data_IF_584420805258
#
_entry.id   IF_584420805258
#
_cell.length_a   1.000
_cell.length_b   1.000
_cell.length_c   1.000
_cell.angle_alpha   90.00
_cell.angle_beta   90.00
_cell.angle_gamma   90.00
#
_symmetry.space_group_name_H-M   'P 1'
#
loop_
_entity.id
_entity.type
_entity.pdbx_description
1 polymer ?
#
# COMPACT_ATOMS: atom_id res chain seq x y z
N UNK A 1 -11.24 5.34 7.83
CA UNK A 1 -10.41 4.27 7.92
C UNK A 1 -9.85 4.60 6.38
N UNK A 2 -9.76 5.71 5.58
CA UNK A 2 -9.67 5.95 4.27
C UNK A 2 -8.04 6.73 4.85
N UNK A 3 -8.58 7.56 6.06
CA UNK A 3 -7.35 8.81 6.39
C UNK A 3 -6.21 7.85 7.18
N UNK A 4 -6.53 6.79 7.96
CA UNK A 4 -5.66 6.03 8.49
C UNK A 4 -4.69 5.50 7.41
N UNK A 5 -5.40 4.61 6.46
CA UNK A 5 -4.83 3.77 5.21
C UNK A 5 -3.76 5.23 4.86
N UNK A 6 -4.26 5.85 4.31
CA UNK A 6 -3.12 7.51 3.79
C UNK A 6 -2.12 7.55 4.75
N UNK A 7 -2.23 7.49 6.54
CA UNK A 7 -0.93 8.01 6.81
C UNK A 7 -0.23 6.67 7.41
N UNK A 8 -0.62 5.13 7.33
CA UNK A 8 0.15 4.30 7.07
C UNK A 8 1.04 4.01 6.18
N UNK A 9 0.23 4.16 5.06
CA UNK A 9 1.49 4.62 3.53
C UNK A 9 1.94 5.42 3.27
N UNK A 10 1.80 6.58 3.70
CA UNK A 10 2.47 8.00 3.77
C UNK A 10 3.83 7.24 5.00
N UNK A 11 3.55 6.87 6.09
CA UNK A 11 4.74 6.81 7.09
C UNK A 11 5.66 5.20 6.24
N UNK A 12 5.17 4.57 5.82
CA UNK A 12 5.83 3.57 6.04
C UNK A 12 6.41 3.74 4.32
N UNK A 13 5.75 4.33 3.49
CA UNK A 13 6.25 5.31 2.27
C UNK A 13 7.72 6.12 2.38
N UNK A 14 7.43 6.68 3.70
CA UNK A 14 8.66 7.96 3.93
C UNK A 14 9.64 7.04 4.70
N UNK A 15 9.40 6.03 5.64
CA UNK A 15 10.44 5.29 5.90
C UNK A 15 11.28 4.33 4.98
N UNK A 16 10.42 3.90 3.77
CA UNK A 16 11.28 2.96 2.75
C UNK A 16 11.89 4.26 1.78
N UNK A 17 11.31 5.60 1.58
CA UNK A 17 12.55 6.57 1.14
C UNK A 17 13.46 7.41 1.56
N UNK A 18 13.90 7.01 3.12
CA UNK A 18 14.77 7.45 4.22
C UNK A 18 16.16 6.32 3.33
N UNK A 19 17.29 7.23 3.08
CA UNK A 19 18.41 6.93 2.33
C UNK A 19 18.51 7.01 0.79
N UNK A 20 17.71 6.74 -0.04
CA UNK A 20 17.59 6.44 -1.46
C UNK A 20 18.28 8.09 -1.65
N UNK A 21 18.51 8.32 -2.94
CA UNK A 21 18.93 9.26 -3.78
C UNK A 21 18.08 10.82 -4.06
N UNK A 22 18.46 12.00 -4.28
CA UNK A 22 17.65 12.77 -4.46
C UNK A 22 16.65 12.58 -5.78
N UNK A 23 17.05 11.90 -6.77
CA UNK A 23 16.17 11.10 -7.87
C UNK A 23 15.55 10.75 -7.44
N UNK A 24 16.34 9.58 -7.19
CA UNK A 24 14.79 8.09 -6.63
C UNK A 24 13.62 8.89 -5.51
N UNK A 25 14.13 9.70 -4.77
CA UNK A 25 12.98 10.41 -3.84
C UNK A 25 12.13 11.09 -4.44
N UNK A 26 12.68 11.91 -6.13
CA UNK A 26 11.35 12.50 -6.88
C UNK A 26 10.88 11.32 -7.30
N UNK A 27 11.77 10.56 -8.15
CA UNK A 27 10.22 9.96 -9.27
C UNK A 27 9.68 8.78 -8.09
N UNK A 28 10.23 8.05 -7.13
CA UNK A 28 9.01 7.30 -6.19
C UNK A 28 8.59 7.75 -5.52
N UNK A 29 9.07 8.70 -4.87
CA UNK A 29 7.81 9.39 -4.05
C UNK A 29 6.96 10.18 -4.58
N UNK A 30 7.26 10.74 -6.17
CA UNK A 30 6.60 11.47 -6.62
C UNK A 30 5.54 10.37 -7.47
N UNK A 31 5.69 9.05 -7.59
CA UNK A 31 4.52 8.34 -8.06
C UNK A 31 4.00 7.74 -7.15
N UNK A 32 4.19 7.52 -5.83
CA UNK A 32 3.26 7.16 -4.77
C UNK A 32 2.76 8.52 -4.51
N UNK A 33 3.05 9.80 -4.18
CA UNK A 33 2.32 10.59 -3.87
C UNK A 33 0.91 10.79 -5.03
N UNK A 34 1.23 10.75 -6.49
CA UNK A 34 0.34 10.76 -7.34
C UNK A 34 -0.83 9.66 -7.08
N UNK A 35 -0.26 8.36 -6.58
CA UNK A 35 -1.05 7.30 -6.39
C UNK A 35 -2.00 7.64 -5.15
N UNK A 36 -1.51 8.31 -4.35
CA UNK A 36 -2.37 8.74 -3.00
C UNK A 36 -3.25 10.04 -2.76
N UNK A 37 -2.52 10.89 -4.15
CA UNK A 37 -3.75 11.65 -4.58
C UNK A 37 -4.90 11.15 -5.36
N UNK A 38 -4.59 10.37 -6.31
CA UNK A 38 -5.47 9.55 -6.47
C UNK A 38 -6.51 8.84 -5.62
N UNK A 39 -5.68 8.09 -5.01
CA UNK A 39 -6.47 7.23 -3.91
C UNK A 39 -7.64 7.99 -3.33
N UNK A 40 -7.59 9.25 -3.03
CA UNK A 40 -8.00 9.99 -1.64
C UNK A 40 -9.28 10.58 -2.66
N UNK A 41 -8.68 11.31 -4.00
CA UNK A 41 -9.80 12.06 -4.78
C UNK A 41 -10.82 11.18 -5.48
N UNK A 42 -10.70 9.55 -6.04
CA UNK A 42 -11.98 9.01 -6.34
C UNK A 42 -11.88 8.31 -5.12
N UNK A 43 -11.86 8.02 -3.94
CA UNK A 43 -12.50 7.59 -2.73
C UNK A 43 -13.77 8.99 -2.30
N UNK A 44 -13.14 9.97 -2.11
CA UNK A 44 -14.28 11.13 -2.40
C UNK A 44 -15.19 10.78 -3.19
N UNK A 45 -15.12 11.22 -4.32
CA UNK A 45 -16.15 11.02 -5.84
C UNK A 45 -16.95 9.68 -5.63
N UNK A 46 -16.12 8.54 -5.56
CA UNK A 46 -17.04 7.06 -4.95
C UNK A 46 -18.43 7.27 -3.98
N UNK A 47 -18.00 7.97 -3.20
CA UNK A 47 -18.79 7.99 -1.65
C UNK A 47 -19.36 9.28 -2.12
N UNK A 48 -19.66 10.19 -2.21
CA UNK A 48 -20.28 11.10 -2.82
C UNK A 48 -21.73 10.09 -3.76
N UNK A 49 -21.13 9.63 -5.10
CA UNK A 49 -21.90 8.97 -6.09
C UNK A 49 -22.98 7.92 -5.38
N UNK A 50 -22.13 7.67 -4.46
CA UNK A 50 -22.54 5.38 -3.65
C UNK A 50 -24.02 5.82 -2.79
N UNK A 51 -24.31 7.68 -2.50
CA UNK A 51 -24.70 8.56 -1.13
C UNK A 51 -24.18 8.26 0.17
N UNK A 52 -23.08 7.48 0.24
CA UNK A 52 -22.73 6.51 1.34
C UNK A 52 -22.05 8.13 2.61
N UNK A 53 -22.34 9.02 2.38
CA UNK A 53 -22.23 10.10 3.43
C UNK A 53 -23.79 10.08 3.65
N UNK A 54 -24.52 10.21 3.37
CA UNK A 54 -26.36 10.18 3.49
C UNK A 54 -26.94 9.70 4.16
N UNK A 55 -26.52 7.58 3.90
CA UNK A 55 -26.80 6.43 4.49
C UNK A 55 -25.58 5.83 4.67
N UNK A 56 -25.49 5.47 5.12
CA UNK A 56 -24.31 4.21 5.53
C UNK A 56 -24.91 2.89 5.17
N UNK A 57 -25.89 2.63 4.21
CA UNK A 57 -26.49 1.21 3.63
C UNK A 57 -25.09 0.57 3.36
N UNK A 58 -25.83 -0.97 3.52
CA UNK A 58 -24.82 -1.80 2.45
C UNK A 58 -24.45 -1.45 0.75
N UNK A 59 -25.21 -1.39 0.41
CA UNK A 59 -25.70 -0.54 -0.85
C UNK A 59 -24.67 0.46 -1.15
N UNK A 60 -24.70 1.64 -0.43
CA UNK A 60 -23.86 2.63 -0.40
C UNK A 60 -22.39 2.24 -0.22
N UNK A 61 -22.06 0.48 0.82
CA UNK A 61 -20.05 0.55 1.59
C UNK A 61 -19.80 -0.51 0.15
N UNK A 62 -20.49 -1.20 -0.52
CA UNK A 62 -19.78 -1.74 -1.39
C UNK A 62 -18.94 -1.03 -2.31
N UNK A 63 -19.63 -0.35 -3.21
CA UNK A 63 -18.71 0.41 -3.72
C UNK A 63 -17.40 0.49 -3.61
N UNK A 64 -17.53 1.45 -2.35
CA UNK A 64 -15.99 2.34 -1.52
C UNK A 64 -15.07 1.12 -1.24
N UNK A 65 -16.15 -0.07 -1.09
CA UNK A 65 -15.13 -0.86 -0.09
C UNK A 65 -14.14 -1.81 -1.56
N UNK A 66 -14.78 -1.98 -2.55
CA UNK A 66 -14.54 -2.48 -4.46
C UNK A 66 -12.94 -1.70 -4.44
N UNK A 67 -13.43 0.04 -4.24
CA UNK A 67 -12.03 0.66 -4.50
C UNK A 67 -10.88 0.86 -4.00
N UNK A 68 -11.23 0.89 -2.49
CA UNK A 68 -10.30 0.87 -1.16
C UNK A 68 -9.71 -0.12 -1.31
N UNK A 69 -10.01 -1.51 -1.55
CA UNK A 69 -9.96 -2.99 -1.57
C UNK A 69 -8.70 -2.99 -2.31
N UNK A 70 -9.14 -2.78 -3.60
CA UNK A 70 -8.35 -2.28 -5.35
C UNK A 70 -7.11 -2.15 -4.64
N UNK A 71 -7.44 -0.52 -4.46
CA UNK A 71 -6.25 0.73 -4.15
C UNK A 71 -5.47 0.09 -3.43
N UNK A 72 -6.11 -0.44 -1.66
CA UNK A 72 -4.73 -1.33 -1.02
C UNK A 72 -3.95 -2.45 -1.66
N UNK A 73 -4.36 -3.20 -2.64
CA UNK A 73 -3.54 -4.24 -3.29
C UNK A 73 -2.95 -3.24 -4.13
N UNK A 74 -3.03 -2.38 -4.89
CA UNK A 74 -2.18 -1.69 -6.10
C UNK A 74 -1.02 -1.03 -4.88
N UNK A 75 -1.31 0.01 -3.74
CA UNK A 75 -0.45 0.69 -3.03
C UNK A 75 0.55 -0.11 -2.40
N UNK A 76 -0.23 -1.63 -1.50
CA UNK A 76 0.79 -2.82 -1.13
C UNK A 76 1.95 -3.29 -2.29
N UNK A 77 1.82 -3.54 -3.53
CA UNK A 77 2.42 -3.54 -4.91
C UNK A 77 3.34 -2.93 -4.63
N UNK A 78 3.40 -1.60 -4.91
CA UNK A 78 4.00 -0.49 -5.23
C UNK A 78 5.19 -0.18 -3.66
N UNK A 79 4.67 -0.38 -2.49
CA UNK A 79 5.48 -0.65 -1.23
C UNK A 79 6.69 -1.61 -1.82
N UNK A 80 6.00 -3.32 -2.36
CA UNK A 80 6.97 -3.77 -1.82
C UNK A 80 7.84 -4.33 -2.61
N UNK A 81 7.22 -3.45 -3.69
CA UNK A 81 8.13 -2.90 -5.38
C UNK A 81 9.30 -1.89 -4.58
N UNK A 82 8.98 -0.98 -4.00
CA UNK A 82 10.12 -0.13 -3.45
C UNK A 82 10.99 -0.70 -2.79
N UNK A 83 10.56 -1.38 -1.52
CA UNK A 83 11.02 -2.26 -0.36
C UNK A 83 12.09 -3.35 -1.14
N UNK A 84 11.86 -4.23 -1.96
CA UNK A 84 12.72 -5.37 -2.62
C UNK A 84 13.95 -4.22 -3.91
N UNK A 85 13.21 -3.21 -4.37
CA UNK A 85 14.18 -2.17 -5.05
C UNK A 85 15.49 -1.60 -3.99
N UNK A 86 15.39 -1.68 -2.89
CA UNK A 86 16.02 -1.17 -2.30
C UNK A 86 16.95 -2.29 -1.50
N UNK A 87 16.58 -3.05 -1.33
CA UNK A 87 17.39 -4.57 -1.10
C UNK A 87 18.12 -4.97 -1.94
N UNK A 88 17.43 -5.12 -2.50
CA UNK A 88 18.27 -5.32 -4.17
C UNK A 88 19.69 -4.60 -4.47
N UNK A 89 19.28 -3.44 -4.45
CA UNK A 89 20.32 -2.41 -4.45
C UNK A 89 21.28 -2.50 -3.67
N UNK A 90 20.97 -2.87 -2.58
CA UNK A 90 21.62 -3.06 -1.29
C UNK A 90 22.78 -4.27 -1.32
N UNK A 91 21.97 -5.32 -1.72
CA UNK A 91 22.53 -6.36 -1.69
C UNK A 91 23.54 -6.59 -3.06
N UNK A 92 23.36 -5.77 -4.29
CA UNK A 92 24.50 -5.56 -5.55
C UNK A 92 25.77 -5.22 -4.82
N UNK A 93 25.94 -4.41 -4.05
CA UNK A 93 27.00 -3.41 -3.08
C UNK A 93 27.66 -3.95 -2.37
N UNK A 94 27.49 -5.39 -2.17
CA UNK A 94 27.87 -6.06 -1.04
C UNK A 94 29.08 -7.53 -1.52
N UNK A 95 29.80 -8.08 -0.36
CA UNK A 95 30.53 -9.18 -1.34
C UNK A 95 29.80 -10.14 -1.17
N UNK A 96 30.16 -11.56 -1.93
CA UNK A 96 28.98 -12.78 -2.32
C UNK A 96 28.48 -13.15 -0.88
N UNK A 97 29.07 -13.36 0.04
CA UNK A 97 28.40 -14.07 1.43
C UNK A 97 27.08 -12.85 1.97
N UNK A 98 27.57 -11.92 2.28
CA UNK A 98 26.50 -10.58 2.13
C UNK A 98 25.81 -10.49 1.76
N UNK A 99 26.17 -10.44 0.16
CA UNK A 99 24.95 -10.68 -0.83
C UNK A 99 23.94 -11.87 -0.78
N UNK A 100 24.38 -12.68 -0.82
CA UNK A 100 23.38 -14.14 -0.15
C UNK A 100 22.47 -13.99 1.08
N UNK A 101 22.92 -13.63 1.81
CA UNK A 101 22.31 -13.30 3.35
C UNK A 101 21.11 -11.65 3.02
N UNK A 102 21.52 -10.92 2.34
CA UNK A 102 20.60 -9.64 1.92
C UNK A 102 19.64 -10.23 1.27
N UNK A 103 19.61 -10.95 0.07
CA UNK A 103 18.80 -11.79 -0.85
C UNK A 103 17.88 -12.48 -0.22
N UNK A 104 18.44 -13.20 0.86
CA UNK A 104 17.46 -14.53 1.41
C UNK A 104 16.71 -13.52 2.80
N UNK A 105 16.96 -13.23 3.31
CA UNK A 105 16.40 -11.50 3.75
C UNK A 105 15.69 -10.60 3.53
N UNK A 106 15.64 -10.35 2.01
CA UNK A 106 14.15 -9.81 1.34
C UNK A 106 13.38 -10.51 0.73
N UNK A 107 13.83 -12.05 0.42
CA UNK A 107 12.51 -13.02 0.45
C UNK A 107 12.10 -13.44 1.39
N UNK A 108 12.26 -13.59 2.44
CA UNK A 108 11.88 -13.06 3.88
C UNK A 108 10.52 -12.31 4.15
N UNK A 109 11.25 -11.05 4.44
CA UNK A 109 10.62 -9.85 4.18
C UNK A 109 9.41 -9.95 3.50
N UNK A 110 9.75 -10.23 2.43
CA UNK A 110 8.51 -10.09 1.62
C UNK A 110 7.44 -11.07 1.38
N UNK A 111 7.73 -12.21 1.81
CA UNK A 111 6.50 -13.30 2.85
C UNK A 111 5.88 -12.73 3.78
N UNK A 112 6.89 -12.42 4.89
CA UNK A 112 6.14 -12.05 5.71
C UNK A 112 4.97 -10.62 5.23
N UNK A 113 5.73 -9.84 4.57
CA UNK A 113 4.96 -8.15 3.93
C UNK A 113 3.49 -9.09 3.68
N UNK A 114 3.70 -9.90 2.69
CA UNK A 114 2.54 -10.54 2.03
C UNK A 114 1.28 -11.39 2.57
N UNK A 115 1.97 -11.73 3.44
CA UNK A 115 0.90 -12.45 5.19
C UNK A 115 0.25 -11.63 5.63
N UNK A 116 1.09 -10.40 6.73
CA UNK A 116 0.58 -9.57 7.19
C UNK A 116 -0.04 -8.31 6.55
N UNK A 117 0.10 -8.07 4.75
CA UNK A 117 -0.61 -7.21 4.22
C UNK A 117 -1.75 -8.17 3.97
N UNK A 118 -2.13 -9.49 3.61
CA UNK A 118 -3.12 -10.44 3.45
C UNK A 118 -4.54 -9.84 4.62
N UNK A 119 -3.29 -10.33 5.33
CA UNK A 119 -4.23 -9.96 6.91
C UNK A 119 -4.64 -8.48 6.87
N UNK A 120 -4.54 -7.63 6.43
CA UNK A 120 -4.58 -6.47 6.64
C UNK A 120 -5.94 -6.03 5.61
N UNK A 121 -5.54 -6.79 4.07
CA UNK A 121 -6.63 -6.18 3.36
C UNK A 121 -7.87 -6.96 3.54
N UNK A 122 -7.98 -8.43 4.25
CA UNK A 122 -8.79 -8.98 4.82
C UNK A 122 -9.70 -8.21 6.08
N UNK A 123 -9.03 -7.67 7.00
CA UNK A 123 -9.56 -6.69 7.75
C UNK A 123 -10.35 -5.47 6.93
N UNK A 124 -9.62 -4.89 6.41
CA UNK A 124 -10.27 -3.51 5.62
C UNK A 124 -11.16 -4.20 4.14
N UNK A 125 -11.26 -5.35 3.94
CA UNK A 125 -12.41 -5.87 3.33
C UNK A 125 -14.09 -6.23 4.00
N UNK A 126 -13.37 -6.74 5.13
CA UNK A 126 -14.36 -7.12 6.29
C UNK A 126 -15.39 -6.02 6.85
N UNK A 127 -14.76 -4.25 6.73
CA UNK A 127 -15.13 -3.22 7.42
C UNK A 127 -16.19 -2.57 6.16
N UNK A 128 -15.90 -3.07 4.98
CA UNK A 128 -16.69 -2.27 4.08
C UNK A 128 -18.02 -3.23 3.15
N UNK A 129 -17.86 -4.84 3.14
CA UNK A 129 -18.29 -6.01 3.20
C UNK A 129 -18.58 -6.44 3.89
N UNK A 130 -20.26 -6.28 4.58
CA UNK A 130 -20.87 -6.83 5.87
C UNK A 130 -21.06 -8.49 5.32
N UNK A 131 -19.95 -9.47 5.78
CA UNK A 131 -20.80 -10.75 5.70
C UNK A 131 -21.55 -11.25 6.65
N UNK A 132 -22.65 -10.66 5.98
CA UNK A 132 -24.26 -11.38 6.50
C UNK A 132 -25.39 -10.11 6.35
N UNK A 133 -27.27 -10.87 5.97
CA UNK A 133 -27.80 -9.63 6.23
C UNK A 133 -28.36 -9.20 7.26
#
# INVERSE_FOLDING_TARGET
MDFILFILFVAIGWCVLIGTTGKEKKWIGGAGGLLVIIFIVVSQIIKVQSGFFIERSRDSSIPVGQWVVSSCVVLGIYLLAMINYRLIKAAVRRQSWQRWGLIFADILFTVIYVWAGSIALFVVAFTYFPFAP
#
